data_IF_250122034470
#
_entry.id   IF_250122034470
#
_cell.length_a   1.000
_cell.length_b   1.000
_cell.length_c   1.000
_cell.angle_alpha   90.00
_cell.angle_beta   90.00
_cell.angle_gamma   90.00
#
_symmetry.space_group_name_H-M   'P 1'
#
loop_
_entity.id
_entity.type
_entity.pdbx_description
1 polymer ?
#
# COMPACT_ATOMS: atom_id res chain seq x y z
N UNK A 1 -24.79 -14.19 -3.88
CA UNK A 1 -22.86 -13.94 -3.80
C UNK A 1 -22.80 -13.70 -5.04
N UNK A 2 -22.12 -12.43 -5.71
CA UNK A 2 -21.40 -12.76 -7.18
C UNK A 2 -20.12 -13.55 -6.79
N UNK A 3 -20.13 -14.42 -7.95
CA UNK A 3 -18.76 -15.13 -8.22
C UNK A 3 -17.18 -14.60 -8.81
N UNK A 4 -16.59 -14.19 -8.08
CA UNK A 4 -15.34 -13.20 -8.72
C UNK A 4 -14.25 -13.89 -9.24
N UNK A 5 -13.76 -13.47 -10.38
CA UNK A 5 -12.20 -13.92 -10.85
C UNK A 5 -11.66 -12.68 -10.68
N UNK A 6 -10.15 -13.05 -9.62
CA UNK A 6 -9.24 -12.11 -9.25
C UNK A 6 -8.31 -12.39 -10.78
N UNK A 7 -7.67 -10.87 -10.95
CA UNK A 7 -6.40 -10.99 -12.06
C UNK A 7 -5.46 -10.15 -11.64
N UNK A 8 -4.36 -10.52 -11.27
CA UNK A 8 -3.62 -10.08 -10.28
C UNK A 8 -2.04 -10.48 -9.88
N UNK A 9 -1.19 -9.65 -9.50
CA UNK A 9 -0.35 -10.21 -8.90
C UNK A 9 -0.59 -11.06 -7.14
N UNK A 10 0.27 -11.95 -7.23
CA UNK A 10 -0.19 -12.55 -5.87
C UNK A 10 0.98 -12.74 -4.86
N UNK A 11 0.68 -13.18 -3.64
CA UNK A 11 1.90 -13.47 -2.79
C UNK A 11 3.01 -14.87 -3.23
N UNK A 12 3.97 -14.91 -3.45
CA UNK A 12 4.70 -14.10 -2.49
C UNK A 12 5.87 -12.86 -3.08
N UNK A 13 4.95 -12.40 -4.33
CA UNK A 13 5.53 -11.43 -5.38
C UNK A 13 5.47 -10.10 -4.27
N UNK A 14 6.61 -9.80 -4.28
CA UNK A 14 7.01 -8.58 -3.39
C UNK A 14 6.20 -7.23 -3.82
N UNK A 15 5.41 -6.30 -2.94
CA UNK A 15 4.87 -5.04 -2.88
C UNK A 15 3.24 -4.83 -2.38
N UNK A 16 2.79 -4.04 -2.06
CA UNK A 16 1.44 -3.43 -1.18
C UNK A 16 0.04 -4.35 -2.14
N UNK A 17 0.63 -4.40 -3.98
CA UNK A 17 -0.56 -4.86 -4.95
C UNK A 17 -0.80 -6.32 -4.62
N UNK A 18 0.71 -7.16 -4.52
CA UNK A 18 0.41 -8.49 -4.33
C UNK A 18 -0.46 -8.81 -3.15
N UNK A 19 -0.29 -8.50 -1.95
CA UNK A 19 -0.32 -8.17 -0.59
C UNK A 19 -1.65 -7.90 -0.54
N UNK A 20 -2.08 -6.91 -0.86
CA UNK A 20 -3.83 -6.28 -1.18
C UNK A 20 -4.72 -7.73 -1.99
N UNK A 21 -4.29 -7.85 -2.99
CA UNK A 21 -4.85 -8.77 -3.87
C UNK A 21 -4.99 -10.39 -3.16
N UNK A 22 -3.88 -10.85 -2.91
CA UNK A 22 -4.00 -11.91 -2.08
C UNK A 22 -4.73 -11.85 -1.02
N UNK A 23 -5.14 -10.96 0.55
CA UNK A 23 -5.70 -10.89 1.11
C UNK A 23 -6.95 -10.32 0.91
N UNK A 24 -7.44 -10.34 -0.24
CA UNK A 24 -8.97 -9.91 -1.08
C UNK A 24 -9.32 -11.18 -1.61
N UNK A 25 -8.22 -12.32 -2.39
CA UNK A 25 -8.25 -13.46 -3.00
C UNK A 25 -8.92 -14.17 -1.37
N UNK A 26 -8.48 -14.15 -0.35
CA UNK A 26 -8.92 -15.27 0.92
C UNK A 26 -9.52 -14.54 1.50
N UNK A 27 -10.27 -13.51 1.47
CA UNK A 27 -11.51 -12.97 2.53
C UNK A 27 -13.01 -13.13 1.39
N UNK A 28 -12.58 -13.33 0.16
CA UNK A 28 -13.28 -13.75 -0.89
C UNK A 28 -13.71 -15.56 -1.24
N UNK A 29 -12.37 -15.84 -0.69
CA UNK A 29 -12.69 -17.31 -0.82
C UNK A 29 -13.17 -17.56 0.52
N UNK A 30 -12.83 -17.38 2.00
CA UNK A 30 -13.83 -17.58 3.01
C UNK A 30 -15.08 -17.23 3.00
N UNK A 31 -15.86 -16.76 2.24
CA UNK A 31 -17.20 -16.54 1.69
C UNK A 31 -17.71 -17.25 0.45
N UNK A 32 -17.02 -17.88 -0.14
CA UNK A 32 -17.77 -19.28 -1.17
C UNK A 32 -17.64 -17.97 -2.55
N UNK A 33 -17.31 -16.78 -2.77
CA UNK A 33 -17.39 -15.82 -4.00
C UNK A 33 -16.07 -15.80 -4.78
N UNK A 34 -15.10 -16.35 -4.36
CA UNK A 34 -14.04 -16.68 -5.56
C UNK A 34 -14.08 -17.55 -6.38
N UNK A 35 -13.89 -17.63 -7.55
CA UNK A 35 -14.07 -18.01 -8.38
C UNK A 35 -12.90 -19.02 -9.39
N UNK A 36 -12.01 -18.30 -9.10
CA UNK A 36 -10.71 -18.24 -9.50
C UNK A 36 -9.32 -17.03 -9.23
N UNK A 37 -8.06 -16.90 -8.94
CA UNK A 37 -7.01 -16.31 -8.66
C UNK A 37 -6.13 -16.38 -9.64
N UNK A 38 -6.03 -15.91 -10.97
CA UNK A 38 -4.90 -16.06 -11.67
C UNK A 38 -3.65 -14.75 -12.03
N UNK A 39 -2.36 -15.58 -11.65
CA UNK A 39 -1.82 -14.67 -11.30
C UNK A 39 -0.31 -14.69 -11.98
N UNK A 40 0.19 -13.95 -12.59
CA UNK A 40 1.01 -13.60 -13.86
C UNK A 40 2.24 -14.84 -13.08
N UNK A 41 3.33 -15.23 -13.85
CA UNK A 41 4.24 -16.11 -14.17
C UNK A 41 5.58 -15.10 -13.07
N UNK A 42 5.68 -13.69 -13.68
CA UNK A 42 6.45 -12.88 -13.23
C UNK A 42 6.10 -11.65 -13.23
N UNK A 43 5.91 -10.77 -11.82
CA UNK A 43 5.39 -9.70 -11.99
C UNK A 43 5.52 -8.17 -12.93
N UNK A 44 7.07 -8.28 -13.14
CA UNK A 44 7.52 -7.45 -13.57
C UNK A 44 8.49 -8.04 -14.61
N UNK A 45 8.66 -7.80 -16.26
CA UNK A 45 9.65 -7.96 -17.03
C UNK A 45 11.19 -7.56 -16.07
N UNK A 46 12.34 -9.04 -16.03
CA UNK A 46 13.43 -8.50 -15.73
C UNK A 46 14.23 -7.09 -15.35
N UNK A 47 13.96 -6.27 -17.27
CA UNK A 47 14.51 -5.20 -17.00
C UNK A 47 13.55 -3.74 -16.25
N UNK A 48 12.51 -4.11 -16.02
CA UNK A 48 11.69 -3.05 -15.76
C UNK A 48 11.43 -2.71 -14.05
N UNK A 49 12.52 -4.49 -13.29
CA UNK A 49 12.28 -4.23 -11.80
C UNK A 49 14.22 -4.33 -11.50
N UNK A 50 14.19 -3.23 -10.91
CA UNK A 50 15.64 -3.07 -10.64
C UNK A 50 16.13 -3.52 -9.18
N UNK A 51 15.35 -3.92 -8.37
CA UNK A 51 15.55 -5.03 -7.70
C UNK A 51 15.77 -6.34 -7.66
N UNK A 52 16.76 -6.94 -6.65
CA UNK A 52 17.43 -8.28 -7.35
C UNK A 52 16.01 -9.27 -7.69
N UNK A 53 15.20 -9.29 -7.18
CA UNK A 53 14.37 -9.65 -6.71
C UNK A 53 12.53 -9.72 -7.15
N UNK A 54 11.79 -10.35 -7.53
CA UNK A 54 10.12 -9.63 -7.41
C UNK A 54 9.53 -10.49 -6.69
N UNK A 55 9.99 -11.52 -6.02
CA UNK A 55 9.91 -12.39 -5.22
C UNK A 55 10.51 -12.31 -3.61
N UNK A 56 9.65 -12.71 -2.81
CA UNK A 56 10.31 -12.31 -1.37
C UNK A 56 10.75 -14.21 -0.87
N UNK A 57 11.89 -14.20 -1.12
CA UNK A 57 11.96 -15.79 -0.72
C UNK A 57 11.56 -16.61 0.17
N UNK A 58 11.52 -15.67 1.40
CA UNK A 58 11.15 -15.82 2.97
C UNK A 58 9.63 -15.80 3.13
N UNK A 59 8.33 -15.20 2.20
CA UNK A 59 7.34 -15.02 2.20
C UNK A 59 6.55 -16.58 2.32
N UNK A 60 5.64 -17.14 3.31
CA UNK A 60 4.52 -18.17 3.16
C UNK A 60 3.45 -18.23 2.58
N UNK A 61 3.79 -18.89 1.83
CA UNK A 61 2.39 -18.85 0.58
C UNK A 61 1.16 -18.60 1.27
N UNK A 62 0.56 -17.42 1.56
CA UNK A 62 -1.43 -17.68 2.02
C UNK A 62 -2.17 -17.80 1.55
N UNK A 63 -2.03 -18.64 0.29
CA UNK A 63 -3.08 -18.70 -0.40
C UNK A 63 -2.70 -19.80 -1.58
N UNK A 64 -3.09 -21.23 -1.38
CA UNK A 64 -2.51 -22.10 -2.28
C UNK A 64 -3.47 -22.11 -4.15
N UNK A 65 -4.26 -20.96 -3.83
CA UNK A 65 -5.21 -21.54 -5.02
C UNK A 65 -4.82 -20.05 -6.22
N UNK A 66 -3.52 -19.60 -6.15
CA UNK A 66 -3.37 -18.60 -7.16
C UNK A 66 -2.26 -19.53 -8.51
N UNK A 67 -3.42 -19.02 -9.61
CA UNK A 67 -3.06 -20.09 -10.82
C UNK A 67 -1.99 -19.22 -11.56
N UNK A 68 -0.57 -19.60 -11.60
CA UNK A 68 0.17 -18.88 -12.39
C UNK A 68 0.01 -19.04 -13.77
N UNK A 69 -0.78 -18.77 -14.58
CA UNK A 69 -0.62 -18.97 -15.62
C UNK A 69 -0.82 -17.88 -16.97
N UNK A 70 -0.11 -16.98 -16.66
CA UNK A 70 0.32 -16.02 -17.77
C UNK A 70 1.71 -14.95 -17.79
N UNK A 71 2.02 -14.36 -19.02
CA UNK A 71 3.30 -13.19 -18.78
C UNK A 71 2.25 -12.03 -19.13
N UNK A 72 2.67 -10.95 -18.31
CA UNK A 72 1.69 -9.71 -18.24
C UNK A 72 1.93 -8.98 -19.38
N UNK A 73 3.46 -9.24 -20.22
CA UNK A 73 3.88 -8.70 -21.55
C UNK A 73 3.74 -9.97 -22.45
N UNK A 74 3.26 -10.97 -22.33
CA UNK A 74 3.37 -12.28 -23.10
C UNK A 74 1.57 -12.57 -23.67
N UNK A 75 1.82 -12.05 -24.68
CA UNK A 75 0.33 -11.96 -24.78
C UNK A 75 0.06 -13.42 -25.92
N UNK A 76 1.46 -14.41 -26.23
CA UNK A 76 0.71 -15.71 -26.93
C UNK A 76 0.77 -16.21 -25.33
N UNK A 77 0.65 -16.35 -24.33
CA UNK A 77 -0.04 -16.67 -22.77
C UNK A 77 -1.13 -16.43 -22.35
N UNK A 78 -2.02 -15.32 -23.05
CA UNK A 78 -3.36 -14.78 -22.85
C UNK A 78 -4.43 -15.72 -23.00
N UNK A 79 -3.96 -16.54 -24.00
CA UNK A 79 -5.27 -17.57 -24.84
C UNK A 79 -5.82 -18.64 -23.56
N UNK A 80 -4.56 -18.93 -23.11
CA UNK A 80 -5.05 -19.62 -22.01
C UNK A 80 -5.37 -19.25 -20.58
N UNK A 81 -5.01 -17.88 -20.30
CA UNK A 81 -5.52 -17.58 -19.18
C UNK A 81 -7.08 -17.29 -19.24
N UNK A 82 -7.76 -16.87 -20.61
CA UNK A 82 -8.61 -16.89 -21.23
C UNK A 82 -10.12 -17.92 -20.77
N UNK A 83 -9.04 -19.22 -21.54
CA UNK A 83 -9.54 -20.15 -21.56
C UNK A 83 -9.87 -20.58 -20.20
N UNK A 84 -9.24 -20.81 -18.84
CA UNK A 84 -9.05 -20.83 -17.73
C UNK A 84 -10.51 -19.65 -17.09
N UNK A 85 -10.34 -18.45 -17.03
CA UNK A 85 -11.46 -17.84 -16.99
C UNK A 85 -12.94 -18.05 -17.57
N UNK A 86 -12.98 -18.61 -18.62
CA UNK A 86 -14.15 -18.97 -19.05
C UNK A 86 -14.22 -20.42 -18.01
N UNK A 87 -13.55 -21.22 -18.15
CA UNK A 87 -13.67 -22.55 -17.43
C UNK A 87 -14.57 -22.16 -15.76
N UNK A 88 -13.80 -21.00 -14.78
CA UNK A 88 -14.32 -20.21 -13.77
C UNK A 88 -15.62 -20.12 -13.46
N UNK A 89 -15.85 -19.74 -15.06
CA UNK A 89 -17.51 -19.01 -15.33
C UNK A 89 -18.07 -18.18 -14.18
N UNK A 90 -17.33 -16.74 -13.97
CA UNK A 90 -17.40 -15.77 -13.06
C UNK A 90 -18.25 -15.05 -13.47
N UNK A 91 -18.70 -13.66 -12.48
CA UNK A 91 -20.31 -12.95 -12.57
C UNK A 91 -19.21 -11.70 -13.26
N UNK A 92 -18.13 -11.55 -12.55
CA UNK A 92 -17.35 -10.65 -12.82
C UNK A 92 -15.99 -10.75 -12.75
N UNK A 93 -14.87 -10.07 -13.10
CA UNK A 93 -13.39 -10.10 -13.26
C UNK A 93 -12.98 -8.88 -12.40
N UNK A 94 -11.69 -9.09 -11.48
CA UNK A 94 -11.75 -8.16 -10.38
C UNK A 94 -10.00 -7.95 -10.52
N UNK A 95 -9.69 -6.64 -11.16
CA UNK A 95 -8.75 -5.87 -11.37
C UNK A 95 -7.80 -5.47 -10.71
N UNK A 96 -6.74 -5.24 -9.90
CA UNK A 96 -6.15 -3.97 -9.77
C UNK A 96 -5.35 -3.08 -10.95
N UNK A 97 -5.63 -1.79 -10.50
CA UNK A 97 -4.63 -1.13 -11.84
C UNK A 97 -4.30 -0.09 -10.83
N UNK A 98 -2.54 0.03 -11.32
CA UNK A 98 -1.74 0.73 -9.93
C UNK A 98 -0.45 1.17 -11.49
N UNK A 99 -0.54 0.66 -12.64
CA UNK A 99 0.93 0.89 -13.60
C UNK A 99 0.28 0.73 -15.17
N UNK A 100 0.86 1.29 -15.83
CA UNK A 100 0.38 0.98 -17.19
C UNK A 100 0.85 0.06 -18.24
N UNK A 101 1.83 -1.13 -17.66
CA UNK A 101 3.03 -1.88 -17.53
C UNK A 101 1.32 -2.97 -18.35
N UNK A 102 0.49 -3.17 -17.29
CA UNK A 102 -0.52 -3.87 -17.36
C UNK A 102 -1.53 -3.60 -18.09
N UNK A 103 -1.79 -2.33 -18.60
CA UNK A 103 -2.85 -2.01 -20.07
C UNK A 103 -2.55 -2.64 -20.52
N UNK A 104 -1.93 -3.52 -21.35
CA UNK A 104 -2.17 -4.12 -22.68
C UNK A 104 -2.92 -5.56 -22.08
N UNK A 105 -3.04 -6.37 -21.24
CA UNK A 105 -3.37 -7.46 -21.04
C UNK A 105 -4.98 -7.02 -20.45
N UNK A 106 -5.12 -5.68 -19.60
CA UNK A 106 -6.35 -5.48 -18.84
C UNK A 106 -7.00 -5.19 -20.20
N UNK A 107 -6.56 -4.00 -21.32
CA UNK A 107 -7.78 -4.02 -22.59
C UNK A 107 -7.90 -5.33 -23.09
N UNK A 108 -7.11 -6.29 -23.44
CA UNK A 108 -7.70 -7.81 -23.53
C UNK A 108 -8.67 -8.47 -22.61
N UNK A 109 -8.67 -8.52 -22.01
CA UNK A 109 -9.55 -9.10 -20.57
C UNK A 109 -10.49 -8.28 -20.61
N UNK A 110 -10.50 -7.16 -20.50
CA UNK A 110 -12.16 -6.09 -20.80
C UNK A 110 -12.86 -6.85 -22.23
N UNK A 111 -12.21 -6.84 -23.66
CA UNK A 111 -12.70 -7.78 -24.12
C UNK A 111 -13.39 -8.91 -24.38
N UNK A 112 -13.23 -9.91 -23.05
CA UNK A 112 -13.05 -11.17 -23.38
C UNK A 112 -15.12 -11.52 -23.01
N UNK A 113 -15.57 -10.20 -22.68
CA UNK A 113 -17.26 -10.61 -22.77
C UNK A 113 -17.36 -10.90 -20.89
N UNK A 114 -16.72 -10.68 -20.22
CA UNK A 114 -17.11 -10.69 -18.42
C UNK A 114 -16.98 -9.40 -18.14
N UNK A 115 -17.59 -8.55 -17.10
CA UNK A 115 -17.56 -7.33 -16.66
C UNK A 115 -16.14 -7.15 -15.70
N UNK A 116 -15.60 -5.87 -15.95
CA UNK A 116 -14.24 -5.86 -15.28
C UNK A 116 -14.70 -4.80 -13.97
N UNK A 117 -14.76 -5.30 -12.86
CA UNK A 117 -13.81 -4.26 -11.92
C UNK A 117 -12.49 -3.72 -11.58
N UNK A 118 -12.45 -2.92 -11.59
CA UNK A 118 -10.68 -1.83 -11.30
C UNK A 118 -10.59 -2.15 -9.78
N UNK A 119 -9.64 -2.49 -9.41
CA UNK A 119 -9.54 -2.19 -8.06
C UNK A 119 -8.30 -0.94 -8.02
N UNK A 120 -9.32 0.50 -7.91
CA UNK A 120 -8.06 1.67 -8.08
C UNK A 120 -7.21 2.09 -7.39
N UNK A 121 -5.54 1.42 -7.31
CA UNK A 121 -4.98 1.83 -7.03
C UNK A 121 -3.82 2.99 -6.57
N UNK A 122 -4.05 3.07 -8.16
CA UNK A 122 -3.31 4.55 -8.69
C UNK A 122 -3.39 4.50 -9.98
N UNK A 123 -4.72 5.36 -10.25
CA UNK A 123 -5.38 5.65 -11.67
C UNK A 123 -4.91 6.66 -12.52
N UNK A 124 -3.85 7.67 -12.18
CA UNK A 124 -3.25 8.20 -12.59
C UNK A 124 -2.13 8.82 -11.41
N UNK A 125 -1.30 8.65 -11.92
CA UNK A 125 0.51 9.04 -11.44
C UNK A 125 0.47 10.46 -11.82
N UNK A 126 0.59 11.25 -10.67
CA UNK A 126 0.55 13.05 -11.05
C UNK A 126 1.97 13.27 -11.76
N UNK A 127 2.61 12.69 -12.26
CA UNK A 127 3.89 12.42 -13.44
C UNK A 127 3.83 11.89 -14.45
N UNK A 128 2.52 11.34 -14.57
CA UNK A 128 2.52 10.49 -15.92
C UNK A 128 2.56 11.42 -17.28
N UNK A 129 2.92 10.26 -18.37
CA UNK A 129 3.12 10.76 -19.48
C UNK A 129 1.65 10.70 -20.18
N UNK A 130 1.51 11.59 -21.40
CA UNK A 130 0.84 11.48 -22.11
C UNK A 130 -0.07 10.08 -22.37
N UNK A 131 1.15 8.92 -23.00
CA UNK A 131 0.90 7.72 -22.97
C UNK A 131 0.45 7.15 -21.70
N UNK A 132 0.95 7.01 -20.62
CA UNK A 132 0.48 6.40 -19.41
C UNK A 132 -1.20 6.96 -19.32
N UNK A 133 -1.28 8.07 -19.47
CA UNK A 133 -2.79 8.51 -19.58
C UNK A 133 -3.59 7.70 -20.31
N UNK A 134 -3.11 8.17 -21.67
CA UNK A 134 -3.85 7.13 -22.83
C UNK A 134 -4.13 5.83 -22.36
N UNK A 135 -3.15 5.21 -22.14
CA UNK A 135 -3.34 3.59 -21.68
C UNK A 135 -4.50 3.44 -20.43
N UNK A 136 -4.23 4.60 -19.74
CA UNK A 136 -5.26 4.40 -18.33
C UNK A 136 -6.42 4.55 -18.83
N UNK A 137 -7.28 5.47 -19.81
CA UNK A 137 -8.40 5.75 -20.63
C UNK A 137 -8.77 4.70 -21.01
N UNK A 138 -8.08 4.14 -22.01
CA UNK A 138 -8.19 2.80 -22.77
C UNK A 138 -8.44 1.61 -21.98
N UNK A 139 -8.11 1.05 -20.17
CA UNK A 139 -8.64 0.21 -20.13
C UNK A 139 -9.82 0.82 -18.75
N UNK A 140 -9.50 1.69 -17.98
CA UNK A 140 -10.66 2.72 -17.60
C UNK A 140 -11.96 2.43 -17.80
N UNK A 141 -12.05 3.26 -18.82
CA UNK A 141 -13.02 3.55 -19.98
C UNK A 141 -13.66 2.35 -20.37
N UNK A 142 -13.18 0.78 -20.18
CA UNK A 142 -14.13 -0.06 -20.28
C UNK A 142 -14.30 -0.98 -19.08
N UNK A 143 -14.09 -0.68 -18.06
CA UNK A 143 -14.48 -1.18 -16.63
C UNK A 143 -16.20 -0.68 -16.57
N UNK A 144 -16.64 -1.87 -15.61
CA UNK A 144 -18.19 -1.10 -15.28
C UNK A 144 -18.45 -1.20 -13.57
N UNK A 145 -16.93 -0.43 -12.96
CA UNK A 145 -17.36 -0.29 -11.46
C UNK A 145 -15.73 -0.01 -11.31
N UNK A 146 -15.69 0.67 -10.05
CA UNK A 146 -14.40 0.93 -9.14
C UNK A 146 -14.29 1.14 -7.94
N UNK A 147 -13.77 0.42 -7.55
CA UNK A 147 -13.00 0.30 -5.90
C UNK A 147 -12.23 1.09 -5.70
N UNK A 148 -12.35 2.32 -5.00
CA UNK A 148 -11.38 2.91 -4.69
C UNK A 148 -10.74 3.09 -3.25
N UNK A 149 -9.38 3.66 -2.96
CA UNK A 149 -8.97 3.61 -1.55
C UNK A 149 -9.35 4.87 -0.76
N UNK A 150 -9.67 6.09 -1.80
CA UNK A 150 -10.32 7.68 -1.12
C UNK A 150 -11.33 8.41 -1.79
N UNK A 151 -11.90 8.61 -1.28
CA UNK A 151 -13.08 9.62 -2.26
C UNK A 151 -12.22 10.36 -3.30
N UNK A 152 -11.28 11.18 -2.86
CA UNK A 152 -10.45 11.78 -4.21
C UNK A 152 -10.27 11.17 -5.14
N UNK A 153 -10.18 10.13 -5.39
CA UNK A 153 -9.71 9.11 -6.27
C UNK A 153 -11.12 8.45 -6.64
N UNK A 154 -12.10 8.14 -6.17
CA UNK A 154 -13.39 7.74 -6.33
C UNK A 154 -14.00 9.12 -7.13
N UNK A 155 -14.09 10.33 -7.27
CA UNK A 155 -14.60 11.69 -7.71
C UNK A 155 -13.45 11.80 -8.99
N UNK A 156 -12.08 12.11 -9.00
CA UNK A 156 -11.39 11.94 -10.22
C UNK A 156 -12.07 10.84 -11.40
N UNK A 157 -12.18 9.79 -10.99
CA UNK A 157 -12.83 8.68 -11.73
C UNK A 157 -14.36 9.29 -12.33
N UNK A 158 -14.79 9.02 -11.34
CA UNK A 158 -16.32 9.45 -11.82
C UNK A 158 -16.43 11.26 -12.56
N UNK A 159 -15.31 11.65 -12.26
CA UNK A 159 -15.53 13.16 -13.51
C UNK A 159 -15.16 12.23 -15.22
N UNK A 160 -14.00 11.57 -14.58
CA UNK A 160 -13.50 11.12 -15.99
C UNK A 160 -14.25 10.12 -16.69
N UNK A 161 -15.28 9.62 -16.07
CA UNK A 161 -15.81 8.28 -16.65
C UNK A 161 -17.50 8.31 -15.71
N UNK A 162 -18.32 9.19 -16.75
CA UNK A 162 -19.56 9.76 -16.00
C UNK A 162 -19.95 7.76 -16.43
N UNK A 163 -21.18 7.84 -15.46
CA UNK A 163 -22.08 6.78 -15.28
C UNK A 163 -21.36 5.68 -15.04
N UNK A 164 -20.12 5.13 -14.77
CA UNK A 164 -19.41 4.30 -14.76
C UNK A 164 -19.20 3.67 -12.80
N UNK A 165 -20.24 3.38 -11.89
CA UNK A 165 -20.05 2.95 -10.54
C UNK A 165 -19.12 3.11 -9.58
N UNK A 166 -18.83 3.82 -8.71
CA UNK A 166 -17.69 3.60 -7.79
C UNK A 166 -18.26 3.47 -6.21
N UNK A 167 -17.20 2.61 -5.57
CA UNK A 167 -17.51 2.40 -3.99
C UNK A 167 -16.11 2.92 -3.38
N UNK A 168 -15.81 3.19 -2.34
CA UNK A 168 -14.87 3.86 -1.28
C UNK A 168 -14.83 2.80 -0.50
N UNK A 169 -13.61 2.02 -0.33
CA UNK A 169 -13.24 1.51 1.05
C UNK A 169 -11.21 1.47 1.43
N UNK A 170 -11.48 2.27 2.94
CA UNK A 170 -10.06 2.36 2.80
C UNK A 170 -9.16 1.21 2.57
N UNK A 171 -7.55 1.03 2.46
CA UNK A 171 -7.27 -0.26 2.72
C UNK A 171 -7.29 -0.80 4.32
N UNK A 172 -7.49 -2.19 4.00
CA UNK A 172 -7.76 -2.74 5.20
C UNK A 172 -6.29 -3.02 5.90
N UNK A 173 -6.08 -3.17 7.35
CA UNK A 173 -4.93 -3.47 7.91
C UNK A 173 -4.83 -5.12 7.67
N UNK A 174 -3.54 -5.70 7.55
CA UNK A 174 -3.39 -7.23 7.80
C UNK A 174 -3.26 -7.60 9.12
N UNK A 175 -4.20 -8.32 9.91
CA UNK A 175 -4.04 -8.84 10.99
C UNK A 175 -2.63 -10.03 11.08
N UNK A 176 -1.34 -9.15 10.75
CA UNK A 176 -0.19 -9.63 11.32
C UNK A 176 -0.17 -9.80 12.64
N UNK A 177 0.20 -10.98 13.92
CA UNK A 177 1.31 -11.34 14.72
C UNK A 177 1.96 -10.42 15.04
N UNK A 178 2.48 -9.06 15.88
CA UNK A 178 2.93 -8.23 16.31
C UNK A 178 4.12 -9.48 17.34
N UNK A 179 5.42 -9.24 17.25
CA UNK A 179 6.21 -9.88 18.66
C UNK A 179 6.34 -8.73 19.61
N UNK A 180 6.48 -9.00 20.76
CA UNK A 180 6.42 -8.18 21.84
C UNK A 180 7.44 -7.04 21.47
N UNK A 181 6.75 -5.90 22.31
CA UNK A 181 7.78 -4.94 21.83
C UNK A 181 9.04 -4.94 22.39
N UNK A 182 9.70 -5.39 23.60
CA UNK A 182 10.54 -5.20 24.09
C UNK A 182 11.33 -6.52 23.25
N UNK A 183 11.31 -7.47 23.06
CA UNK A 183 11.40 -8.18 21.64
C UNK A 183 12.05 -7.94 20.46
N UNK A 184 11.45 -6.70 19.87
CA UNK A 184 11.41 -6.56 18.86
C UNK A 184 12.70 -5.16 18.95
N UNK A 185 12.57 -4.35 19.95
CA UNK A 185 13.37 -2.98 20.61
C UNK A 185 15.06 -3.26 20.48
N UNK A 186 15.17 -4.96 21.34
CA UNK A 186 16.35 -5.31 21.58
C UNK A 186 16.99 -5.91 20.29
N UNK A 187 16.25 -6.66 19.41
CA UNK A 187 16.66 -6.90 17.95
C UNK A 187 17.29 -5.84 16.92
N UNK A 188 16.85 -4.27 17.13
CA UNK A 188 16.79 -2.87 16.38
C UNK A 188 17.81 -2.11 17.44
N UNK A 189 18.41 -2.88 18.38
CA UNK A 189 19.30 -2.16 19.18
C UNK A 189 18.55 -0.36 20.13
N UNK A 190 17.14 -0.40 20.16
CA UNK A 190 15.91 0.75 20.34
C UNK A 190 16.32 0.60 22.32
N UNK A 191 16.37 1.73 22.64
CA UNK A 191 16.45 1.95 23.86
C UNK A 191 14.70 1.66 24.47
N UNK A 192 14.50 1.27 24.87
CA UNK A 192 13.13 0.91 25.88
C UNK A 192 12.35 2.20 26.48
N UNK A 193 13.05 3.21 27.25
CA UNK A 193 12.42 4.74 27.13
C UNK A 193 12.65 5.45 25.82
N UNK A 194 13.22 5.18 24.63
CA UNK A 194 13.43 6.00 23.25
C UNK A 194 11.90 6.59 22.80
N UNK A 195 11.30 7.23 22.52
CA UNK A 195 10.23 7.53 21.33
C UNK A 195 10.62 7.08 19.67
N UNK A 196 10.26 5.83 19.31
CA UNK A 196 10.59 5.14 18.23
C UNK A 196 9.96 5.56 16.84
N UNK A 197 9.85 6.37 15.53
CA UNK A 197 9.40 7.24 14.74
C UNK A 197 9.96 5.68 13.51
N UNK A 198 9.11 5.52 13.09
CA UNK A 198 9.53 4.68 11.38
C UNK A 198 9.02 5.16 10.35
N UNK A 199 9.88 5.14 9.10
CA UNK A 199 9.37 4.81 8.34
C UNK A 199 9.64 3.55 7.67
N UNK A 200 8.07 3.36 6.83
CA UNK A 200 8.36 1.86 6.45
C UNK A 200 8.25 1.88 4.92
N UNK A 201 9.15 0.64 3.84
CA UNK A 201 7.92 0.59 2.42
C UNK A 201 9.12 0.90 1.58
N UNK A 202 9.26 0.23 0.39
CA UNK A 202 9.51 1.31 -0.88
C UNK A 202 10.13 2.51 -0.63
N UNK A 203 11.31 3.07 -0.62
CA UNK A 203 11.93 4.22 -0.32
C UNK A 203 11.99 5.09 -2.01
N UNK A 204 11.04 5.72 -2.34
CA UNK A 204 11.23 6.69 -3.23
C UNK A 204 10.40 8.14 -3.09
N UNK A 205 10.94 8.91 -4.09
CA UNK A 205 11.53 10.19 -4.14
C UNK A 205 9.90 11.07 -3.60
N UNK A 206 8.75 10.30 -3.94
CA UNK A 206 7.26 10.80 -3.44
C UNK A 206 6.71 10.75 -1.50
N UNK A 207 7.54 9.86 -1.47
CA UNK A 207 7.69 9.46 0.01
C UNK A 207 8.16 10.09 1.15
N UNK A 208 9.02 11.31 0.20
CA UNK A 208 9.63 12.21 1.02
C UNK A 208 10.68 11.87 2.40
N UNK A 209 11.00 10.97 2.70
CA UNK A 209 12.16 10.44 3.36
C UNK A 209 13.15 11.38 3.38
N UNK A 210 13.82 12.08 2.59
CA UNK A 210 14.54 13.66 2.52
C UNK A 210 14.21 14.14 3.86
N UNK A 211 12.70 14.52 3.00
CA UNK A 211 12.15 15.19 4.67
C UNK A 211 12.35 14.89 6.09
N UNK A 212 12.30 13.72 5.80
CA UNK A 212 12.34 13.32 7.40
C UNK A 212 13.48 12.94 7.89
N UNK A 213 14.88 12.91 7.64
CA UNK A 213 15.83 13.35 7.34
C UNK A 213 16.19 14.25 8.09
N UNK A 214 16.14 15.47 7.27
CA UNK A 214 15.65 16.93 7.95
C UNK A 214 15.56 17.46 8.96
N UNK A 215 13.62 16.82 8.56
CA UNK A 215 12.90 17.32 9.65
C UNK A 215 13.45 16.84 11.62
N UNK A 216 14.01 15.14 11.63
CA UNK A 216 14.60 14.66 12.26
C UNK A 216 15.58 15.05 13.25
N UNK A 217 16.34 15.70 11.87
CA UNK A 217 17.96 16.10 12.52
C UNK A 217 17.93 17.79 12.65
N UNK A 218 16.71 18.06 13.18
CA UNK A 218 16.49 19.38 13.77
C UNK A 218 15.75 19.20 15.49
N UNK A 219 15.23 17.92 15.61
CA UNK A 219 14.78 17.63 17.10
C UNK A 219 16.56 17.47 17.95
N UNK A 220 16.00 18.26 19.31
CA UNK A 220 17.03 18.32 20.01
C UNK A 220 17.82 17.57 20.12
N UNK A 221 19.17 16.83 20.44
CA UNK A 221 19.73 15.54 20.84
C UNK A 221 19.37 14.98 22.11
N UNK A 222 19.14 16.24 23.02
CA UNK A 222 18.89 15.69 24.44
C UNK A 222 17.36 14.65 24.25
N UNK A 223 16.87 15.10 23.05
CA UNK A 223 15.19 14.05 23.09
C UNK A 223 15.78 12.43 22.84
N UNK A 224 15.41 11.90 23.71
CA UNK A 224 15.47 10.13 23.71
C UNK A 224 14.44 9.71 22.31
N UNK A 225 15.07 10.18 21.49
CA UNK A 225 14.19 9.57 19.89
C UNK A 225 15.38 9.10 19.00
N UNK A 226 14.44 8.01 18.24
CA UNK A 226 15.25 7.19 17.27
C UNK A 226 14.02 7.51 15.83
N UNK A 227 15.08 7.09 15.19
CA UNK A 227 13.92 6.69 13.57
C UNK A 227 14.67 5.87 13.46
N UNK A 228 13.82 4.65 12.90
CA UNK A 228 13.63 3.30 12.40
C UNK A 228 13.01 3.90 10.67
N UNK A 229 13.91 3.42 9.99
CA UNK A 229 13.98 3.99 8.60
C UNK A 229 14.52 2.52 8.27
N UNK A 230 13.54 1.84 7.23
CA UNK A 230 13.22 0.69 7.16
C UNK A 230 12.53 0.55 5.40
N UNK A 231 13.55 -0.45 4.32
CA UNK A 231 13.00 -0.59 3.05
C UNK A 231 13.75 -0.07 1.91
N UNK A 232 13.77 -0.70 0.79
CA UNK A 232 14.42 -0.70 -0.10
C UNK A 232 14.37 0.78 -0.85
N UNK A 233 16.09 1.16 -1.29
CA UNK A 233 15.61 2.27 -1.79
C UNK A 233 14.96 2.23 -3.60
N UNK A 234 14.25 2.98 -4.05
CA UNK A 234 13.85 2.99 -5.63
C UNK A 234 13.91 4.38 -6.19
N UNK A 235 13.98 4.55 -7.58
CA UNK A 235 14.05 5.83 -8.26
C UNK A 235 15.21 6.90 -7.92
N UNK A 236 16.51 6.02 -7.88
CA UNK A 236 17.62 6.75 -7.79
C UNK A 236 18.25 7.30 -6.22
N UNK A 237 17.34 6.91 -4.98
CA UNK A 237 17.18 7.96 -4.11
C UNK A 237 18.83 7.71 -3.07
N UNK A 238 19.02 6.23 -3.62
CA UNK A 238 19.73 5.69 -2.84
C UNK A 238 21.20 6.43 -2.32
N UNK A 239 21.58 6.84 -3.00
CA UNK A 239 22.99 7.56 -3.01
C UNK A 239 22.43 9.37 -2.08
N UNK A 240 21.75 9.73 -2.23
CA UNK A 240 20.90 10.84 -1.54
C UNK A 240 20.35 10.71 -0.30
N UNK A 241 19.58 9.33 0.20
CA UNK A 241 19.56 8.93 1.25
C UNK A 241 21.33 8.83 2.04
N UNK A 242 22.02 8.15 1.23
CA UNK A 242 23.41 7.73 1.90
C UNK A 242 23.80 9.12 2.33
N UNK A 243 23.88 10.01 2.00
CA UNK A 243 24.37 11.24 2.14
C UNK A 243 24.04 12.04 2.87
N UNK A 244 22.58 11.96 2.82
CA UNK A 244 21.83 12.44 4.37
C UNK A 244 21.80 11.66 6.03
N UNK A 245 22.44 10.07 5.66
CA UNK A 245 22.00 9.39 6.64
C UNK A 245 24.23 9.69 7.49
N UNK A 246 24.91 10.34 6.99
CA UNK A 246 25.82 10.50 7.26
C UNK A 246 26.46 12.05 7.92
N UNK A 247 25.10 12.82 8.20
CA UNK A 247 24.45 13.90 8.58
C UNK A 247 25.12 13.34 10.41
N UNK A 248 26.27 14.43 10.76
CA UNK A 248 26.30 14.29 12.27
C UNK A 248 25.41 14.36 13.24
N UNK A 249 24.45 15.13 12.84
CA UNK A 249 23.30 15.67 13.51
C UNK A 249 22.30 14.29 13.59
N UNK A 250 22.08 13.60 13.25
CA UNK A 250 21.65 12.04 12.77
C UNK A 250 22.25 10.93 13.62
N UNK A 251 24.04 11.00 13.80
CA UNK A 251 24.78 9.85 14.13
C UNK A 251 24.00 9.46 15.94
N UNK A 252 23.73 8.29 15.92
CA UNK A 252 23.64 6.97 16.66
C UNK A 252 21.74 7.54 16.85
N UNK A 253 21.51 7.89 16.01
CA UNK A 253 19.66 8.27 16.12
C UNK A 253 19.22 7.41 15.23
N UNK A 254 19.42 7.18 14.35
CA UNK A 254 18.97 6.34 13.09
C UNK A 254 19.57 4.76 12.66
N UNK A 255 18.24 4.20 12.89
CA UNK A 255 18.53 2.62 12.85
C UNK A 255 17.84 2.33 11.40
N UNK A 256 18.97 2.23 10.17
CA UNK A 256 18.57 1.99 9.28
C UNK A 256 18.70 0.56 8.25
N UNK A 257 17.79 0.12 7.51
CA UNK A 257 17.65 -0.87 7.10
C UNK A 257 17.39 -0.78 5.13
N UNK A 258 18.24 -0.16 4.57
CA UNK A 258 18.43 0.03 3.05
C UNK A 258 18.26 -0.61 2.03
N UNK A 259 17.22 -1.53 2.61
CA UNK A 259 16.57 -3.22 1.74
C UNK A 259 15.62 -3.56 1.42
N UNK A 260 15.11 -4.88 0.34
CA UNK A 260 13.91 -4.65 1.52
C UNK A 260 13.88 -5.34 2.22
N UNK A 261 12.57 -5.42 2.87
CA UNK A 261 12.03 -6.13 4.32
C UNK A 261 11.75 -7.08 3.82
N UNK A 262 11.98 -8.53 4.55
CA UNK A 262 10.81 -9.32 4.15
C UNK A 262 9.48 -9.47 4.96
N UNK A 263 8.92 -10.64 4.94
CA UNK A 263 7.77 -9.95 5.42
C UNK A 263 7.02 -10.66 6.79
N UNK A 264 8.33 -11.92 7.23
CA UNK A 264 8.39 -12.26 8.24
C UNK A 264 9.29 -11.22 9.60
N UNK A 265 9.92 -10.44 9.02
CA UNK A 265 10.68 -9.49 9.75
C UNK A 265 10.22 -8.09 9.74
N UNK A 266 9.05 -7.58 8.85
CA UNK A 266 8.23 -6.49 9.10
C UNK A 266 7.56 -6.38 10.57
N UNK A 267 7.01 -6.97 11.13
CA UNK A 267 6.33 -7.10 12.12
C UNK A 267 6.98 -6.67 13.56
N UNK A 268 8.17 -7.11 13.33
CA UNK A 268 9.18 -6.58 14.36
C UNK A 268 9.29 -5.26 14.09
N UNK A 269 9.19 -4.40 12.85
CA UNK A 269 9.89 -2.69 13.01
C UNK A 269 8.33 -2.03 13.46
N UNK A 270 7.25 -2.92 12.65
CA UNK A 270 6.01 -2.12 13.68
C UNK A 270 5.95 -1.85 15.07
N UNK A 271 6.56 -3.73 15.49
CA UNK A 271 6.22 -3.60 17.20
C UNK A 271 7.02 -2.91 17.97
N UNK A 272 8.77 -2.42 17.31
CA UNK A 272 9.26 -1.17 17.97
C UNK A 272 9.18 -0.07 17.82
N UNK A 273 8.40 0.07 17.10
CA UNK A 273 7.63 1.99 16.96
C UNK A 273 7.04 2.22 17.72
N UNK A 274 6.79 3.61 17.86
CA UNK A 274 5.51 4.31 18.82
C UNK A 274 4.62 5.36 18.08
N UNK A 275 5.41 5.61 16.73
CA UNK A 275 4.74 6.88 15.75
C UNK A 275 5.44 6.55 14.46
N UNK A 276 4.56 5.97 13.61
CA UNK A 276 4.81 5.97 12.04
C UNK A 276 4.26 6.83 11.47
N UNK A 277 5.92 7.41 10.66
CA UNK A 277 5.82 8.87 9.59
C UNK A 277 5.92 8.54 8.35
N UNK A 278 4.79 9.33 7.62
CA UNK A 278 4.60 9.44 6.06
C UNK A 278 4.11 10.95 5.49
N UNK A 279 5.37 11.39 5.05
CA UNK A 279 5.55 12.78 4.86
C UNK A 279 5.86 12.67 3.30
N UNK A 280 4.25 12.05 2.65
CA UNK A 280 4.45 12.02 1.17
C UNK A 280 4.05 13.45 0.83
N UNK A 281 5.01 13.78 -0.45
CA UNK A 281 4.26 14.85 -1.68
C UNK A 281 3.24 14.42 -2.34
N UNK A 282 2.89 12.81 -2.57
CA UNK A 282 1.32 12.62 -3.09
C UNK A 282 1.22 11.25 -2.63
N UNK A 283 -0.31 10.98 -2.33
CA UNK A 283 -0.91 9.64 -2.00
C UNK A 283 -1.77 9.41 -2.74
N UNK A 284 -2.42 8.43 -3.43
CA UNK A 284 -3.89 7.58 -3.51
C UNK A 284 -4.49 6.66 -2.04
N UNK A 285 -3.37 6.42 -1.64
CA UNK A 285 -3.77 5.55 -0.64
C UNK A 285 -2.44 4.99 -0.04
N UNK A 286 -2.61 4.74 1.64
CA UNK A 286 -0.84 3.77 2.22
C UNK A 286 -1.59 2.62 2.90
N UNK A 287 -0.84 1.15 2.28
CA UNK A 287 -0.53 0.23 3.25
C UNK A 287 0.05 0.24 4.44
N UNK A 288 0.49 1.02 4.15
CA UNK A 288 1.69 1.57 5.40
C UNK A 288 0.63 2.12 6.56
N UNK A 289 0.14 3.12 6.22
CA UNK A 289 -1.29 3.59 7.20
C UNK A 289 -2.29 2.71 8.01
N UNK A 290 -2.45 1.55 7.13
CA UNK A 290 -3.18 0.93 7.46
C UNK A 290 -2.50 -0.17 8.60
N UNK A 291 -1.22 -0.35 8.04
CA UNK A 291 -0.34 -1.65 9.10
C UNK A 291 -0.43 -0.70 10.41
N UNK A 292 0.05 0.77 10.08
CA UNK A 292 0.30 1.75 11.15
C UNK A 292 -0.87 1.17 12.21
N UNK A 293 -1.71 1.55 11.70
CA UNK A 293 -3.17 1.59 12.70
C UNK A 293 -3.47 -0.11 12.37
N UNK A 294 -3.49 -1.31 12.50
CA UNK A 294 -3.22 -2.23 12.34
C UNK A 294 -2.07 -2.56 13.88
N UNK A 295 -1.28 -1.82 13.97
CA UNK A 295 -0.63 -2.18 15.22
C UNK A 295 -0.80 -1.01 16.09
N UNK A 296 -1.89 -0.18 16.13
CA UNK A 296 -2.18 0.56 17.45
C UNK A 296 -1.01 1.65 17.29
N UNK A 297 -0.50 2.15 16.06
CA UNK A 297 0.60 3.25 15.90
C UNK A 297 -0.17 4.46 15.19
N UNK A 298 -0.45 5.81 16.05
CA UNK A 298 -0.49 6.84 15.62
C UNK A 298 -0.21 7.39 14.59
N UNK A 299 -0.17 8.19 13.58
CA UNK A 299 0.71 8.41 12.23
C UNK A 299 0.38 9.95 12.08
N UNK A 300 2.06 10.28 12.07
CA UNK A 300 2.45 11.83 11.07
C UNK A 300 2.30 11.98 9.77
N UNK A 301 1.93 12.43 8.98
CA UNK A 301 1.62 12.53 7.63
C UNK A 301 1.36 13.84 7.03
N UNK A 302 1.71 13.57 5.68
CA UNK A 302 1.89 15.02 4.85
C UNK A 302 -0.21 15.07 4.50
N UNK A 303 -0.54 16.42 4.23
CA UNK A 303 -1.83 16.45 4.33
C UNK A 303 -2.46 16.48 2.69
N UNK A 304 -2.19 15.14 2.38
CA UNK A 304 -2.41 14.70 0.85
C UNK A 304 -3.32 13.56 0.84
N UNK A 305 -3.65 13.71 -0.33
CA UNK A 305 -4.63 12.33 -0.86
C UNK A 305 -5.45 11.35 -0.14
N UNK A 306 -5.35 10.30 0.04
CA UNK A 306 -6.00 9.24 0.34
C UNK A 306 -5.35 9.29 1.85
N UNK A 307 -4.02 9.81 2.21
CA UNK A 307 -3.98 9.62 3.61
C UNK A 307 -4.68 11.21 4.17
N UNK A 308 -4.89 12.36 3.71
CA UNK A 308 -5.87 13.10 4.54
C UNK A 308 -7.13 12.43 4.79
N UNK A 309 -7.61 11.82 4.07
CA UNK A 309 -9.01 10.80 4.03
C UNK A 309 -9.35 9.64 5.39
N UNK A 310 -7.86 9.17 5.73
CA UNK A 310 -7.89 8.21 6.31
C UNK A 310 -7.11 8.57 8.13
N UNK A 311 -6.34 9.57 7.98
CA UNK A 311 -6.08 9.93 9.12
C UNK A 311 -6.81 11.22 9.88
N UNK A 312 -7.27 11.16 10.97
CA UNK A 312 -8.18 11.97 11.91
C UNK A 312 -7.29 13.24 12.43
N UNK A 313 -7.13 14.03 11.72
CA UNK A 313 -5.90 15.34 12.61
C UNK A 313 -6.49 15.05 14.18
N UNK A 314 -5.21 15.29 14.92
CA UNK A 314 -5.67 15.25 16.26
C UNK A 314 -6.43 14.62 17.35
N UNK A 315 -6.79 13.34 16.23
CA UNK A 315 -7.53 12.25 16.49
C UNK A 315 -6.78 10.22 16.44
N UNK A 316 -6.36 10.24 15.62
CA UNK A 316 -5.79 8.82 15.03
C UNK A 316 -4.18 9.76 14.65
N UNK A 317 -3.81 10.74 14.12
CA UNK A 317 -2.55 11.34 13.78
C UNK A 317 -2.39 12.62 14.22
N UNK A 318 -1.32 12.94 13.24
CA UNK A 318 -0.92 14.92 13.12
C UNK A 318 -0.98 14.58 11.54
N UNK A 319 -1.34 15.62 10.90
CA UNK A 319 -1.72 15.67 9.83
C UNK A 319 -0.73 17.37 9.29
N UNK A 320 0.06 17.23 8.74
CA UNK A 320 1.18 18.48 8.45
C UNK A 320 1.26 18.92 6.58
N UNK A 321 1.71 20.23 6.75
CA UNK A 321 1.44 20.40 5.00
C UNK A 321 2.46 20.07 4.09
N UNK A 322 2.43 19.00 3.14
CA UNK A 322 2.94 18.39 2.40
C UNK A 322 4.37 19.53 1.64
N UNK A 323 5.43 18.87 1.83
CA UNK A 323 6.89 19.08 2.00
C UNK A 323 7.40 20.31 2.77
N UNK A 324 6.75 20.76 3.29
CA UNK A 324 7.02 21.60 4.81
C UNK A 324 7.83 20.65 5.88
N UNK A 325 9.06 21.38 6.11
CA UNK A 325 10.04 20.30 6.43
C UNK A 325 9.78 21.35 8.31
N UNK A 326 9.65 22.28 8.69
CA UNK A 326 9.54 22.83 9.79
C UNK A 326 8.36 22.25 10.41
N UNK A 327 6.80 22.50 9.69
CA UNK A 327 5.53 21.81 10.42
C UNK A 327 6.02 20.35 10.74
N UNK A 328 6.88 19.09 9.79
CA UNK A 328 7.16 18.09 10.21
C UNK A 328 7.87 18.12 11.26
N UNK A 329 8.99 18.62 11.74
CA UNK A 329 9.26 18.90 12.83
C UNK A 329 8.72 19.11 14.18
N UNK A 330 7.99 20.24 14.23
CA UNK A 330 7.01 20.55 15.03
C UNK A 330 6.29 19.27 15.37
N UNK A 331 5.68 18.59 14.18
CA UNK A 331 5.19 17.29 14.72
C UNK A 331 5.87 16.17 15.56
N UNK A 332 6.78 16.04 15.00
CA UNK A 332 7.50 15.32 15.12
C UNK A 332 7.95 15.66 17.15
N UNK A 333 8.08 16.84 17.11
CA UNK A 333 8.59 17.38 18.51
C UNK A 333 6.96 17.39 19.54
N UNK A 334 6.15 17.57 19.16
CA UNK A 334 4.74 17.42 19.81
C UNK A 334 4.37 16.18 19.94
N UNK A 335 4.60 15.13 19.47
CA UNK A 335 4.54 13.34 19.46
C UNK A 335 5.47 13.59 20.51
N UNK A 336 6.68 13.60 20.93
CA UNK A 336 6.96 13.00 22.04
C UNK A 336 6.55 13.52 23.58
N UNK A 337 5.13 13.98 23.38
CA UNK A 337 4.27 14.21 24.68
C UNK A 337 3.53 13.20 25.20
N UNK A 338 3.89 12.20 26.17
CA UNK A 338 3.17 11.13 26.34
C UNK A 338 2.04 11.07 26.34
N UNK A 339 1.28 11.81 27.03
CA UNK A 339 -0.22 12.37 26.70
C UNK A 339 -1.00 12.22 25.48
N UNK A 340 -0.74 12.81 24.50
CA UNK A 340 -0.80 13.19 23.25
C UNK A 340 -0.38 12.20 22.59
N UNK A 341 0.54 11.47 22.53
CA UNK A 341 0.91 9.87 21.92
C UNK A 341 -0.42 8.98 22.09
N UNK A 342 -0.01 8.53 23.62
CA UNK A 342 -1.00 7.68 24.25
C UNK A 342 -2.32 7.94 23.57
N UNK A 343 -3.15 9.18 23.34
CA UNK A 343 -4.13 9.51 22.81
C UNK A 343 -4.47 9.05 21.39
N UNK A 344 -3.45 9.42 21.06
CA UNK A 344 -3.39 9.45 19.40
C UNK A 344 -3.39 8.10 18.85
N UNK A 345 -2.60 7.16 20.05
CA UNK A 345 -2.43 5.98 19.53
C UNK A 345 -3.72 4.86 19.94
N UNK A 346 -4.07 5.53 20.90
CA UNK A 346 -5.84 4.82 21.17
C UNK A 346 -6.64 4.98 20.26
N UNK A 347 -6.52 6.40 19.63
CA UNK A 347 -7.69 6.91 18.17
C UNK A 347 -7.22 5.62 17.05
N UNK A 348 -5.71 5.51 16.72
CA UNK A 348 -5.50 4.54 15.51
C UNK A 348 -5.92 3.65 15.87
N UNK A 349 -5.86 2.66 17.24
CA UNK A 349 -6.29 1.36 17.07
C UNK A 349 -7.75 1.35 17.35
N UNK A 350 -9.01 1.87 17.51
CA UNK A 350 -10.05 2.42 17.56
C UNK A 350 -10.68 2.63 15.73
N UNK A 351 -9.83 3.04 14.97
CA UNK A 351 -9.87 3.67 13.61
C UNK A 351 -9.65 2.48 13.07
N UNK A 352 -8.66 1.69 13.13
CA UNK A 352 -8.43 0.08 12.78
C UNK A 352 -9.36 -1.09 13.04
N UNK A 353 -10.43 -1.33 14.13
CA UNK A 353 -11.61 -1.77 14.03
C UNK A 353 -12.74 -1.64 12.88
N UNK A 354 -13.26 -2.67 12.53
CA UNK A 354 -14.01 -2.24 11.74
C UNK A 354 -13.59 -2.33 10.23
N UNK A 355 -11.93 -1.80 9.77
CA UNK A 355 -11.55 -1.66 8.12
C UNK A 355 -11.06 -3.22 7.91
N UNK A 356 -11.78 -4.11 7.64
CA UNK A 356 -11.15 -5.63 7.73
C UNK A 356 -11.30 -6.13 6.26
N UNK A 357 -10.54 -7.28 5.85
CA UNK A 357 -11.25 -7.86 5.10
C UNK A 357 -12.19 -8.74 4.07
N UNK A 358 -13.24 -8.20 5.50
CA UNK A 358 -14.34 -8.84 5.01
C UNK A 358 -15.20 -7.97 4.48
N UNK A 359 -15.44 -6.93 5.48
CA UNK A 359 -16.06 -5.78 4.71
C UNK A 359 -15.61 -4.95 3.56
N UNK A 360 -14.58 -4.96 3.42
CA UNK A 360 -13.84 -4.64 2.40
C UNK A 360 -14.14 -5.30 0.75
N UNK A 361 -14.77 -6.83 0.78
CA UNK A 361 -14.92 -7.87 0.20
C UNK A 361 -16.59 -7.75 0.06
N UNK A 362 -16.94 -7.02 1.57
CA UNK A 362 -18.50 -7.06 1.01
C UNK A 362 -19.23 -5.74 0.09
N UNK A 363 -18.51 -4.86 0.64
CA UNK A 363 -18.12 -3.11 -0.42
C UNK A 363 -17.97 -3.67 -1.56
N UNK A 364 -17.16 -4.40 -2.48
CA UNK A 364 -16.96 -5.24 -3.33
C UNK A 364 -18.31 -6.05 -4.18
N UNK A 365 -18.50 -6.42 -3.50
CA UNK A 365 -19.59 -7.28 -3.82
C UNK A 365 -21.64 -6.54 -4.68
N UNK A 366 -21.03 -5.45 -3.39
CA UNK A 366 -22.01 -4.84 -3.48
C UNK A 366 -22.34 -3.48 -4.92
N UNK A 367 -20.53 -3.21 -5.06
CA UNK A 367 -20.18 -2.51 -5.98
C UNK A 367 -20.66 -3.56 -7.14
N UNK A 368 -20.05 -5.09 -7.27
CA UNK A 368 -20.45 -5.96 -8.81
C UNK A 368 -22.14 -5.77 -9.00
N UNK A 369 -22.86 -5.70 -7.87
CA UNK A 369 -24.44 -5.88 -7.84
C UNK A 369 -25.00 -5.11 -8.30
N UNK A 370 -24.54 -3.84 -8.35
CA UNK A 370 -25.07 -2.61 -8.89
C UNK A 370 -24.22 -2.46 -10.47
N UNK A 371 -22.97 -2.79 -10.80
CA UNK A 371 -22.56 -2.98 -11.85
C UNK A 371 -22.90 -3.20 -12.89
N UNK A 372 -24.13 -4.54 -12.66
CA UNK A 372 -24.65 -6.03 -13.17
C UNK A 372 -26.20 -5.40 -12.90
N UNK A 373 -26.33 -4.68 -12.75
CA UNK A 373 -27.86 -4.32 -12.89
C UNK A 373 -27.83 -3.59 -13.90
#
# INVERSE_FOLDING_TARGET
MPRLALIGPSHPFRGGIARTTTALAAALAARDGLAGFFTPRRQYPAWLYPGGADVDPRACPRLEAADRCFGVLEPWTWPALRQRLAAAAPDAVVMPYWTWAWAPLARAVTSWGRPVISVAHNPADHDASWLERRAARAVLGRCRGFLCHARSVAAALGESYPGVPSAVHPLPADPVPLPARNVARRRLGVADDAVAFLAFGLLRPYKGTDLLLEAFARLDRGRRAVLLLAGEPWGGVAADLARRLADPRLAGRVVAALRWIPEDEAPGWFAAADVAVLPYRAATGSAVAAQAFGAGLPVIASRVGGLAEVIADDATGILVPPGDVDALADALERILEPELRARLAAGAARAAVGSDWGSYAARLDALVSEALS
#
